data_IF_399757873068
#
_entry.id   IF_399757873068
#
_cell.length_a   1.000
_cell.length_b   1.000
_cell.length_c   1.000
_cell.angle_alpha   90.00
_cell.angle_beta   90.00
_cell.angle_gamma   90.00
#
_symmetry.space_group_name_H-M   'P 1'
#
loop_
_entity.id
_entity.type
_entity.pdbx_description
1 polymer ?
#
# COMPACT_ATOMS: atom_id res chain seq x y z
N UNK A 1 -2.59 -18.51 -16.81
CA UNK A 1 -1.38 -17.54 -15.95
C UNK A 1 -0.66 -18.22 -15.57
N UNK A 2 0.80 -17.45 -15.45
CA UNK A 2 1.60 -18.08 -15.45
C UNK A 2 1.92 -18.02 -13.53
N UNK A 3 2.27 -19.06 -13.09
CA UNK A 3 2.65 -19.35 -11.90
C UNK A 3 4.17 -17.94 -10.93
N UNK A 4 3.58 -17.32 -10.47
CA UNK A 4 4.50 -16.02 -10.16
C UNK A 4 5.61 -16.94 -9.43
N UNK A 5 6.95 -16.04 -10.06
CA UNK A 5 8.23 -16.42 -9.51
C UNK A 5 8.31 -16.09 -8.08
N UNK A 6 8.65 -16.58 -6.76
CA UNK A 6 9.22 -16.65 -6.32
C UNK A 6 10.65 -15.81 -5.94
N UNK A 7 11.12 -14.53 -5.54
CA UNK A 7 12.17 -13.50 -5.79
C UNK A 7 12.70 -12.63 -4.42
N UNK A 8 13.48 -12.34 -4.02
CA UNK A 8 14.04 -11.49 -3.01
C UNK A 8 14.70 -10.25 -3.40
N UNK A 9 14.56 -9.09 -2.91
CA UNK A 9 15.35 -8.22 -2.82
C UNK A 9 15.90 -7.43 -1.11
N UNK A 10 16.97 -7.00 -1.92
CA UNK A 10 17.53 -5.82 0.02
C UNK A 10 16.88 -5.00 -0.51
N UNK A 11 16.44 -3.78 0.82
CA UNK A 11 15.94 -2.76 1.32
C UNK A 11 16.74 -2.44 2.98
N UNK A 12 17.29 -1.61 2.94
CA UNK A 12 17.92 -1.30 4.11
C UNK A 12 18.63 -2.25 5.08
N UNK A 13 19.41 -3.07 4.23
CA UNK A 13 20.04 -4.59 4.81
C UNK A 13 19.31 -5.51 5.21
N UNK A 14 17.65 -5.49 4.60
CA UNK A 14 16.37 -6.61 4.91
C UNK A 14 16.59 -7.13 3.67
N UNK A 15 16.43 -8.71 3.52
CA UNK A 15 15.97 -9.05 2.51
C UNK A 15 14.51 -9.03 2.55
N UNK A 16 13.77 -8.79 1.40
CA UNK A 16 11.70 -8.45 1.07
C UNK A 16 11.96 -9.74 0.42
N UNK A 17 11.17 -10.52 0.40
CA UNK A 17 9.95 -11.38 0.10
C UNK A 17 9.40 -11.17 -1.22
N UNK A 18 9.53 -11.16 -2.39
CA UNK A 18 8.12 -11.01 -3.18
C UNK A 18 8.15 -11.82 -4.23
N UNK A 19 7.05 -11.79 -5.39
CA UNK A 19 6.55 -12.44 -6.21
C UNK A 19 6.62 -11.73 -7.81
N UNK A 20 7.37 -11.80 -8.16
CA UNK A 20 7.41 -11.30 -9.94
C UNK A 20 6.30 -12.46 -10.86
N UNK A 21 5.24 -11.61 -11.40
CA UNK A 21 4.46 -11.82 -11.77
C UNK A 21 4.93 -11.53 -13.67
N UNK A 22 5.45 -12.60 -14.35
CA UNK A 22 5.24 -12.25 -15.75
C UNK A 22 4.08 -12.38 -16.99
N UNK A 23 3.35 -11.53 -18.23
CA UNK A 23 2.50 -11.88 -18.45
C UNK A 23 2.46 -13.27 -19.25
N UNK A 24 1.27 -13.43 -19.53
CA UNK A 24 1.02 -15.39 -20.55
C UNK A 24 1.77 -15.04 -21.76
N UNK A 25 2.07 -16.09 -22.36
CA UNK A 25 2.14 -16.03 -23.70
C UNK A 25 0.77 -15.68 -24.27
N UNK A 26 0.90 -14.34 -25.44
CA UNK A 26 -0.38 -14.15 -25.91
C UNK A 26 -0.68 -12.69 -25.54
N UNK A 27 -0.25 -12.41 -24.07
CA UNK A 27 -0.74 -11.16 -23.86
C UNK A 27 -0.03 -9.68 -24.40
N UNK A 28 -1.23 -8.87 -24.95
CA UNK A 28 -0.57 -7.70 -25.75
C UNK A 28 1.07 -7.04 -24.93
N UNK A 29 1.83 -6.54 -26.23
CA UNK A 29 3.01 -6.87 -25.80
C UNK A 29 3.36 -4.91 -25.08
N UNK A 30 3.89 -4.97 -23.77
CA UNK A 30 4.20 -3.83 -23.53
C UNK A 30 5.61 -3.51 -23.47
N UNK A 31 6.38 -3.64 -24.40
CA UNK A 31 8.03 -3.23 -24.31
C UNK A 31 8.87 -3.27 -23.11
N UNK A 32 8.90 -3.88 -22.36
CA UNK A 32 9.51 -4.09 -21.09
C UNK A 32 8.89 -3.35 -19.96
N UNK A 33 7.66 -2.33 -20.02
CA UNK A 33 7.02 -2.19 -19.51
C UNK A 33 6.74 -3.07 -18.11
N UNK A 34 6.77 -2.30 -16.51
CA UNK A 34 6.63 -3.19 -15.63
C UNK A 34 6.12 -1.94 -14.07
N UNK A 35 5.23 -2.89 -13.44
CA UNK A 35 4.30 -2.32 -12.09
C UNK A 35 4.98 -2.70 -10.86
N UNK A 36 5.71 -1.77 -9.89
CA UNK A 36 5.73 -2.61 -8.87
C UNK A 36 4.31 -2.24 -7.63
N UNK A 37 3.67 -3.21 -6.99
CA UNK A 37 2.25 -2.99 -6.29
C UNK A 37 2.82 -3.08 -5.26
N UNK A 38 2.36 -2.17 -4.03
CA UNK A 38 2.87 -1.95 -3.04
C UNK A 38 1.27 -2.40 -1.95
N UNK A 39 1.29 -3.12 -0.78
CA UNK A 39 0.09 -3.78 -0.06
C UNK A 39 -0.43 -2.61 0.78
N UNK A 40 -1.45 -2.55 1.44
CA UNK A 40 -1.89 -2.31 2.37
C UNK A 40 -1.41 -1.99 3.57
N UNK A 41 -1.47 -1.80 4.76
CA UNK A 41 -0.81 -1.60 6.40
C UNK A 41 -1.21 -2.89 7.10
N UNK A 42 -0.59 -3.86 7.20
CA UNK A 42 -0.93 -5.39 8.19
C UNK A 42 -1.07 -6.70 6.68
N UNK A 43 -0.88 -6.12 5.66
CA UNK A 43 -1.46 -6.99 4.28
C UNK A 43 -0.14 -7.75 4.02
N UNK A 44 -0.38 -8.45 2.64
CA UNK A 44 0.82 -9.09 2.48
C UNK A 44 0.54 -9.47 0.85
N UNK A 45 2.11 -9.77 0.51
CA UNK A 45 1.71 -9.55 -1.55
C UNK A 45 0.80 -10.79 -2.00
N UNK A 46 0.63 -11.73 -1.43
CA UNK A 46 -0.74 -12.45 -2.03
C UNK A 46 -2.19 -12.15 -2.13
N UNK A 47 -2.71 -11.11 -1.11
CA UNK A 47 -4.05 -10.34 -1.03
C UNK A 47 -3.76 -8.90 -1.93
N UNK A 48 -4.35 -8.34 -1.87
CA UNK A 48 -4.56 -7.23 -3.09
C UNK A 48 -3.74 -6.65 -3.83
N UNK A 49 -2.45 -7.13 -3.62
CA UNK A 49 -1.06 -6.58 -4.92
C UNK A 49 -1.78 -8.13 -5.84
N UNK A 50 -1.30 -9.34 -5.33
CA UNK A 50 -1.74 -10.27 -6.13
C UNK A 50 -2.98 -9.88 -7.53
N UNK A 51 -4.26 -9.83 -6.81
CA UNK A 51 -5.76 -9.24 -7.33
C UNK A 51 -5.11 -8.26 -8.77
N UNK A 52 -4.86 -7.45 -8.22
CA UNK A 52 -4.29 -6.67 -9.86
C UNK A 52 -3.00 -6.98 -10.08
N UNK A 53 -1.86 -7.76 -9.93
CA UNK A 53 -1.07 -8.51 -10.36
C UNK A 53 -1.85 -8.76 -11.72
N UNK A 54 -2.54 -9.73 -10.95
CA UNK A 54 -3.51 -10.91 -11.97
C UNK A 54 -4.10 -10.21 -13.32
N UNK A 55 -4.48 -8.71 -13.20
CA UNK A 55 -5.25 -8.62 -14.06
C UNK A 55 -4.22 -7.48 -14.86
N UNK A 56 -3.16 -6.90 -14.53
CA UNK A 56 -1.94 -6.28 -15.22
C UNK A 56 -1.07 -7.10 -16.22
N UNK A 57 -0.81 -8.72 -15.32
CA UNK A 57 -0.47 -9.67 -16.29
C UNK A 57 -1.05 -9.99 -17.53
N UNK A 58 -2.18 -10.61 -17.11
CA UNK A 58 -3.51 -10.45 -18.90
C UNK A 58 -3.09 -8.97 -20.04
N UNK A 59 -3.17 -7.71 -19.19
CA UNK A 59 -2.97 -6.68 -20.17
C UNK A 59 -1.55 -6.43 -20.62
N UNK A 60 -0.21 -7.29 -20.26
CA UNK A 60 0.64 -7.56 -20.78
C UNK A 60 1.87 -6.61 -19.79
N UNK A 61 1.69 -5.88 -18.56
CA UNK A 61 2.83 -5.78 -17.49
C UNK A 61 3.24 -6.54 -16.96
N UNK A 62 4.79 -6.63 -16.92
CA UNK A 62 5.77 -7.69 -15.45
C UNK A 62 5.02 -6.62 -14.54
N UNK A 63 4.56 -7.59 -13.30
CA UNK A 63 4.50 -6.98 -12.21
C UNK A 63 5.52 -7.39 -11.12
N UNK A 64 5.41 -6.69 -9.92
CA UNK A 64 6.26 -7.33 -8.57
C UNK A 64 5.31 -6.55 -7.28
N UNK A 65 5.04 -7.56 -6.86
CA UNK A 65 4.62 -7.80 -5.12
C UNK A 65 5.29 -8.28 -4.43
N UNK A 66 5.38 -7.82 -3.15
CA UNK A 66 6.64 -7.79 -2.42
C UNK A 66 5.92 -7.78 -0.72
N UNK A 67 5.78 -8.27 -0.10
CA UNK A 67 5.73 -7.99 1.95
C UNK A 67 6.86 -7.02 1.79
N UNK A 68 6.62 -6.19 2.59
CA UNK A 68 6.90 -4.88 3.55
C UNK A 68 7.99 -5.15 4.35
N UNK A 69 9.17 -4.87 4.49
CA UNK A 69 10.24 -5.23 5.91
C UNK A 69 9.21 -5.27 7.25
N UNK A 70 9.52 -5.96 7.80
CA UNK A 70 8.99 -6.27 9.23
C UNK A 70 7.11 -7.09 9.02
N UNK A 71 6.96 -7.46 7.81
CA UNK A 71 5.94 -7.89 7.33
C UNK A 71 5.73 -9.18 6.63
N UNK A 72 4.74 -10.16 6.74
CA UNK A 72 4.70 -11.35 5.64
C UNK A 72 6.01 -12.28 5.84
N UNK A 73 6.86 -12.14 4.90
CA UNK A 73 7.76 -13.42 4.51
C UNK A 73 9.07 -12.62 4.48
N UNK A 74 9.07 -11.35 4.82
CA UNK A 74 10.03 -10.66 4.54
C UNK A 74 10.80 -10.43 5.90
N UNK A 75 11.92 -10.38 6.15
CA UNK A 75 12.83 -10.00 7.24
C UNK A 75 12.62 -8.64 7.68
N UNK A 76 12.93 -8.57 8.83
CA UNK A 76 12.83 -7.23 10.00
C UNK A 76 12.56 -7.76 11.65
N UNK A 77 12.59 -6.61 12.47
CA UNK A 77 12.48 -7.22 13.26
C UNK A 77 12.44 -5.96 14.52
N UNK A 78 11.38 -5.16 15.46
CA UNK A 78 10.60 -6.36 15.60
C UNK A 78 9.55 -6.34 14.56
N UNK A 79 8.51 -7.75 14.39
CA UNK A 79 7.63 -7.96 13.39
C UNK A 79 6.22 -6.89 13.81
N UNK A 80 5.89 -6.75 12.58
CA UNK A 80 4.59 -5.98 12.75
C UNK A 80 4.50 -4.55 12.81
N UNK A 81 6.56 -4.04 12.78
CA UNK A 81 6.24 -2.68 12.98
C UNK A 81 6.01 -1.72 11.34
N UNK A 82 4.96 -0.99 11.93
CA UNK A 82 4.82 -0.01 10.27
C UNK A 82 5.81 1.53 10.57
N UNK A 83 6.70 1.23 9.54
CA UNK A 83 7.82 2.21 9.59
C UNK A 83 7.37 2.69 8.19
N UNK A 84 6.70 4.30 8.20
CA UNK A 84 6.34 5.03 6.54
C UNK A 84 7.97 5.24 6.19
N UNK A 85 9.24 5.49 6.55
CA UNK A 85 11.06 5.76 6.07
C UNK A 85 11.03 4.45 5.27
N UNK A 86 10.66 3.49 6.12
CA UNK A 86 11.18 2.23 5.14
C UNK A 86 10.01 1.45 4.29
N UNK A 87 9.40 1.93 4.57
CA UNK A 87 8.09 1.54 3.46
C UNK A 87 7.99 2.28 2.28
N UNK A 88 8.54 3.58 2.17
CA UNK A 88 8.43 4.06 0.94
C UNK A 88 10.43 3.63 0.28
N UNK A 89 11.78 3.50 0.85
CA UNK A 89 12.46 2.52 0.77
C UNK A 89 12.19 1.48 0.00
N UNK A 90 11.43 0.82 0.60
CA UNK A 90 11.06 -0.72 -0.05
C UNK A 90 10.48 -0.48 -1.61
N UNK A 91 9.87 0.43 -1.48
CA UNK A 91 9.00 1.03 -3.04
C UNK A 91 10.39 1.27 -3.78
N UNK A 92 11.80 1.88 -3.03
CA UNK A 92 12.53 2.03 -4.40
C UNK A 92 13.30 1.52 -4.38
N UNK A 93 13.39 0.52 -3.67
CA UNK A 93 14.69 -1.00 -3.73
C UNK A 93 13.68 -1.53 -4.47
N UNK A 94 12.42 -1.75 -4.32
CA UNK A 94 11.62 -2.86 -5.31
C UNK A 94 11.62 -1.88 -6.23
N UNK A 95 12.10 -0.95 -7.23
CA UNK A 95 11.82 -0.36 -8.46
C UNK A 95 13.26 -0.70 -8.77
N UNK A 96 14.72 -0.60 -8.13
CA UNK A 96 15.79 -1.17 -8.14
C UNK A 96 15.91 -2.52 -8.76
N UNK A 97 15.67 -3.46 -7.97
CA UNK A 97 15.43 -4.49 -8.30
C UNK A 97 14.67 -4.84 -9.99
N UNK A 98 13.78 -4.20 -10.23
CA UNK A 98 13.20 -4.41 -11.77
C UNK A 98 14.00 -3.97 -12.49
N UNK A 99 15.18 -2.65 -12.07
CA UNK A 99 15.98 -2.16 -12.90
C UNK A 99 17.24 -3.05 -13.64
N UNK A 100 17.26 -4.01 -12.20
CA UNK A 100 18.24 -5.08 -12.24
C UNK A 100 17.73 -6.13 -13.49
N UNK A 101 16.68 -6.11 -13.66
CA UNK A 101 15.92 -7.11 -15.16
C UNK A 101 16.31 -6.85 -16.15
N UNK A 102 16.96 -6.25 -16.65
CA UNK A 102 17.48 -5.82 -18.05
C UNK A 102 18.20 -6.99 -18.60
N UNK A 103 17.62 -6.82 -20.08
CA UNK A 103 16.98 -6.15 -20.83
C UNK A 103 15.32 -6.70 -20.94
N UNK A 104 14.56 -7.39 -19.82
CA UNK A 104 13.41 -7.99 -19.79
C UNK A 104 12.78 -6.87 -19.39
N UNK A 105 13.29 -5.53 -18.98
CA UNK A 105 13.02 -4.85 -17.88
C UNK A 105 13.16 -3.43 -18.54
N UNK A 106 12.47 -2.29 -19.14
CA UNK A 106 13.14 -1.17 -19.74
C UNK A 106 12.94 -0.19 -18.32
N UNK A 107 14.05 0.49 -18.14
CA UNK A 107 14.08 1.25 -16.40
C UNK A 107 13.08 2.44 -16.84
N UNK A 108 13.48 3.15 -17.99
CA UNK A 108 12.46 3.90 -18.52
C UNK A 108 11.15 4.01 -18.25
N UNK A 109 10.48 2.39 -18.09
CA UNK A 109 8.89 2.51 -18.36
C UNK A 109 8.59 1.50 -16.97
N UNK A 110 8.99 1.96 -16.05
CA UNK A 110 8.45 1.56 -14.65
C UNK A 110 7.53 2.43 -13.96
N UNK A 111 6.37 2.35 -13.72
CA UNK A 111 5.47 2.77 -12.65
C UNK A 111 4.93 2.07 -11.56
N UNK A 112 4.37 3.15 -10.56
CA UNK A 112 3.92 1.83 -8.79
C UNK A 112 2.40 2.09 -9.28
N UNK A 113 2.25 1.24 -7.89
CA UNK A 113 0.50 1.47 -7.73
C UNK A 113 0.75 1.18 -5.76
N UNK A 114 0.20 2.17 -5.12
CA UNK A 114 -0.43 1.69 -3.76
C UNK A 114 -1.59 1.83 -3.70
N UNK A 115 -1.61 0.36 -2.98
CA UNK A 115 -2.63 0.59 -1.79
C UNK A 115 -3.08 0.57 -0.55
N UNK A 116 -4.24 1.34 -0.15
CA UNK A 116 -4.58 2.07 0.99
C UNK A 116 -3.62 2.67 1.93
N UNK A 117 -3.04 2.31 2.56
CA UNK A 117 -1.35 3.32 3.25
C UNK A 117 -0.19 3.51 2.02
N UNK A 118 -0.12 2.44 1.58
CA UNK A 118 0.37 2.42 0.29
C UNK A 118 0.31 3.15 -0.78
N UNK A 119 -0.92 3.77 -0.95
CA UNK A 119 -1.44 5.00 -1.72
C UNK A 119 -1.02 6.52 -1.18
N UNK A 120 0.02 6.47 0.25
CA UNK A 120 0.27 7.34 0.74
C UNK A 120 2.15 7.28 0.40
N UNK A 121 2.33 6.13 0.15
CA UNK A 121 3.92 5.88 0.09
C UNK A 121 4.32 5.81 -1.21
N UNK A 122 3.25 5.38 -1.88
CA UNK A 122 3.95 5.53 -3.48
C UNK A 122 3.57 6.59 -3.55
N UNK A 123 2.80 7.97 -3.81
CA UNK A 123 3.34 9.16 -4.24
C UNK A 123 4.77 9.68 -3.77
N UNK A 124 4.75 9.03 -1.83
CA UNK A 124 5.89 10.35 -1.49
C UNK A 124 6.80 9.83 -2.04
N UNK A 125 7.47 7.95 -2.47
CA UNK A 125 8.27 7.58 -2.94
C UNK A 125 8.30 8.28 -4.37
N UNK A 126 7.52 8.50 -5.29
CA UNK A 126 7.49 9.19 -6.43
C UNK A 126 8.11 10.54 -6.41
N UNK A 127 7.84 11.45 -5.33
CA UNK A 127 7.96 12.83 -5.30
C UNK A 127 9.70 13.21 -5.42
N UNK A 128 10.46 12.07 -4.70
CA UNK A 128 11.85 11.78 -4.95
C UNK A 128 12.45 10.78 -5.69
N UNK A 129 12.11 9.97 -6.04
CA UNK A 129 12.25 8.89 -7.46
C UNK A 129 12.21 9.24 -8.63
N UNK A 130 12.92 9.63 -9.04
CA UNK A 130 12.66 9.78 -10.75
C UNK A 130 12.84 8.84 -11.82
N UNK A 131 12.96 7.23 -11.23
CA UNK A 131 12.81 6.21 -11.77
C UNK A 131 11.58 5.69 -11.97
N UNK A 132 10.99 6.23 -10.86
CA UNK A 132 9.01 6.20 -11.03
C UNK A 132 8.30 6.92 -12.16
N UNK A 133 8.23 6.24 -13.32
CA UNK A 133 7.25 6.62 -14.58
C UNK A 133 6.21 7.92 -14.36
N UNK A 134 5.27 6.60 -13.88
CA UNK A 134 3.64 6.83 -13.76
C UNK A 134 3.54 6.17 -12.27
N UNK A 135 2.23 7.05 -11.84
CA UNK A 135 2.04 6.78 -9.65
C UNK A 135 0.18 6.35 -10.47
N UNK A 136 0.00 5.41 -9.91
CA UNK A 136 -1.53 5.23 -9.21
C UNK A 136 -1.30 4.68 -7.69
N UNK A 137 -2.89 4.91 -7.34
CA UNK A 137 -3.17 4.51 -5.96
C UNK A 137 -4.67 3.89 -5.93
N UNK A 138 -5.29 2.82 -5.11
CA UNK A 138 -6.59 2.29 -4.77
C UNK A 138 -6.62 2.76 -3.43
N UNK A 139 -7.80 3.03 -3.04
CA UNK A 139 -8.20 3.62 -1.74
C UNK A 139 -7.15 3.97 -0.78
N UNK A 140 -6.15 5.31 -1.68
CA UNK A 140 -5.14 5.50 -0.92
C UNK A 140 -5.59 6.21 0.77
N UNK A 141 -4.77 5.97 1.64
CA UNK A 141 -4.88 6.48 2.96
C UNK A 141 -3.17 6.97 3.24
N UNK A 142 -3.16 8.32 3.95
CA UNK A 142 -1.75 8.62 4.27
C UNK A 142 -2.07 8.48 5.92
N UNK A 143 -0.79 7.95 6.78
CA UNK A 143 -1.04 7.47 7.37
C UNK A 143 -0.72 8.38 8.82
N UNK A 144 0.11 9.15 8.55
CA UNK A 144 -0.05 10.29 9.31
C UNK A 144 -1.29 11.45 9.54
N UNK A 145 -2.08 11.60 8.35
CA UNK A 145 -3.00 12.25 8.58
C UNK A 145 -4.25 11.29 9.50
N UNK A 146 -4.45 9.69 9.03
CA UNK A 146 -4.75 8.93 9.47
C UNK A 146 -4.73 9.17 11.20
N UNK A 147 -3.60 9.65 11.69
CA UNK A 147 -3.20 9.54 13.01
C UNK A 147 -3.81 11.02 13.48
N UNK A 148 -3.35 11.97 12.87
CA UNK A 148 -4.30 13.04 13.38
C UNK A 148 -5.56 13.30 13.57
N UNK A 149 -6.31 12.53 12.05
CA UNK A 149 -7.71 13.09 11.94
C UNK A 149 -8.57 11.93 12.11
N UNK A 150 -8.25 10.78 12.13
CA UNK A 150 -8.85 9.57 11.92
C UNK A 150 -8.84 8.96 10.87
N UNK A 151 -9.17 7.90 10.53
CA UNK A 151 -9.67 7.28 9.32
C UNK A 151 -10.51 7.64 8.40
N UNK A 152 -11.74 7.92 8.77
CA UNK A 152 -12.58 8.31 8.48
C UNK A 152 -12.71 10.31 8.65
N UNK A 153 -13.03 10.73 7.66
CA UNK A 153 -13.18 12.25 7.65
C UNK A 153 -13.68 12.71 8.91
N UNK A 154 -12.97 13.60 9.58
CA UNK A 154 -13.49 14.07 10.91
C UNK A 154 -13.91 13.22 12.18
N UNK A 155 -13.14 12.18 12.12
CA UNK A 155 -13.20 11.33 12.91
C UNK A 155 -11.64 11.63 13.87
N UNK A 156 -11.19 12.70 14.02
CA UNK A 156 -10.24 13.08 14.66
C UNK A 156 -10.48 13.32 15.83
N UNK A 157 -9.43 12.63 17.29
CA UNK A 157 -9.72 12.47 18.36
C UNK A 157 -7.99 12.63 19.23
N UNK A 158 -7.82 14.24 19.67
CA UNK A 158 -6.29 14.26 19.67
C UNK A 158 -6.06 13.67 20.73
N UNK A 159 -7.31 13.22 21.69
CA UNK A 159 -6.65 12.54 23.36
C UNK A 159 -6.44 10.77 22.87
N UNK A 160 -7.10 10.24 21.38
CA UNK A 160 -6.73 8.92 21.19
C UNK A 160 -5.41 9.04 20.80
N UNK A 161 -5.05 10.17 19.60
CA UNK A 161 -3.60 10.19 19.47
C UNK A 161 -2.52 10.22 20.56
N UNK A 162 -2.89 10.95 21.30
CA UNK A 162 -2.24 11.31 22.62
C UNK A 162 -1.78 9.80 23.44
N UNK A 163 -3.14 9.17 23.62
CA UNK A 163 -2.82 7.80 24.53
C UNK A 163 -2.02 7.09 23.49
N UNK A 164 -2.21 6.74 22.25
CA UNK A 164 -1.73 6.07 21.28
C UNK A 164 -0.04 6.32 21.21
N UNK A 165 0.51 7.73 21.08
CA UNK A 165 1.86 8.04 21.35
C UNK A 165 2.31 8.00 22.62
N UNK A 166 1.49 7.81 24.49
CA UNK A 166 2.11 7.21 25.91
C UNK A 166 2.15 5.71 25.15
N UNK A 167 1.40 4.93 24.47
CA UNK A 167 1.56 3.72 24.61
C UNK A 167 2.89 3.42 23.34
N UNK A 168 2.97 4.44 23.01
CA UNK A 168 4.55 4.11 21.59
C UNK A 168 5.55 4.39 22.35
N UNK A 169 5.79 5.50 23.43
CA UNK A 169 6.70 5.63 24.52
C UNK A 169 7.01 4.19 25.63
N UNK A 170 5.97 4.21 25.86
CA UNK A 170 6.13 2.69 26.60
C UNK A 170 6.75 1.43 25.95
N UNK A 171 6.26 1.38 24.76
CA UNK A 171 6.44 0.42 23.67
C UNK A 171 8.04 0.28 23.54
N UNK A 172 8.51 1.69 23.23
CA UNK A 172 9.93 2.05 23.10
C UNK A 172 10.89 1.74 24.56
N UNK A 173 10.25 2.26 25.79
CA UNK A 173 11.02 1.45 26.98
C UNK A 173 11.04 -0.11 27.00
N UNK A 174 10.47 -1.01 26.44
CA UNK A 174 10.21 -1.71 26.56
C UNK A 174 11.30 -2.77 26.27
N UNK A 175 11.98 -1.96 24.93
CA UNK A 175 13.91 -2.69 25.15
C UNK A 175 14.37 -2.41 25.79
N UNK A 176 14.17 -1.84 26.61
CA UNK A 176 15.50 -1.63 28.32
C UNK A 176 15.10 -2.95 29.16
N UNK A 177 16.22 -3.99 28.92
CA UNK A 177 16.20 -4.98 30.23
C UNK A 177 15.46 -4.84 31.05
N UNK A 178 14.18 -5.52 31.66
CA UNK A 178 13.58 -5.54 32.85
C UNK A 178 12.35 -4.56 32.94
N UNK A 179 12.06 -3.64 31.86
CA UNK A 179 11.07 -3.12 31.51
C UNK A 179 10.23 -3.67 31.15
N UNK A 180 8.62 -3.97 31.42
CA UNK A 180 7.47 -4.58 30.66
C UNK A 180 7.08 -4.09 29.74
N UNK A 181 6.59 -5.46 28.60
CA UNK A 181 6.59 -5.43 27.21
C UNK A 181 4.87 -5.13 27.07
N UNK A 182 4.73 -4.00 26.01
CA UNK A 182 3.66 -3.63 25.57
C UNK A 182 3.23 -4.55 24.79
N UNK A 183 1.99 -4.85 24.87
CA UNK A 183 1.32 -5.56 23.98
C UNK A 183 0.97 -5.49 22.52
N UNK A 184 0.83 -6.15 21.42
CA UNK A 184 0.68 -5.75 20.09
C UNK A 184 -1.04 -5.84 20.42
N UNK A 185 -1.02 -4.53 18.94
CA UNK A 185 -2.34 -3.95 18.82
C UNK A 185 -2.87 -4.59 18.07
N UNK A 186 -4.40 -5.22 17.93
CA UNK A 186 -5.13 -5.87 16.85
C UNK A 186 -5.87 -4.62 16.47
N UNK A 187 -5.62 -4.40 14.63
CA UNK A 187 -6.80 -3.67 14.28
C UNK A 187 -7.61 -4.20 13.72
N UNK A 188 -7.49 -5.18 13.80
CA UNK A 188 -9.13 -5.48 13.64
C UNK A 188 -9.42 -7.28 14.20
N UNK A 189 -11.16 -7.86 14.61
CA UNK A 189 -11.05 -8.68 15.73
C UNK A 189 -10.69 -9.94 14.88
N UNK A 190 -10.67 -10.82 15.69
CA UNK A 190 -10.35 -12.18 15.26
C UNK A 190 -11.39 -12.52 14.13
N UNK A 191 -12.04 -12.65 14.30
CA UNK A 191 -13.05 -13.14 13.44
C UNK A 191 -14.23 -11.85 13.26
N UNK A 192 -15.46 -12.27 12.36
CA UNK A 192 -15.92 -10.59 11.99
C UNK A 192 -17.20 -10.58 12.81
N UNK A 193 -17.75 -11.91 13.34
CA UNK A 193 -18.62 -12.02 14.33
C UNK A 193 -18.60 -11.63 15.81
N UNK A 194 -17.34 -11.38 16.18
CA UNK A 194 -16.73 -11.07 17.04
C UNK A 194 -16.62 -9.46 17.19
N UNK A 195 -16.78 -8.88 16.08
CA UNK A 195 -17.14 -6.97 16.09
C UNK A 195 -17.74 -6.69 17.23
N UNK A 196 -17.52 -5.87 18.12
CA UNK A 196 -18.59 -5.09 18.84
C UNK A 196 -19.70 -4.71 17.95
N UNK A 197 -20.95 -4.35 18.65
CA UNK A 197 -21.78 -3.28 18.46
C UNK A 197 -21.36 -2.23 17.26
N UNK A 198 -20.72 -1.33 18.25
CA UNK A 198 -20.42 -0.45 18.04
C UNK A 198 -19.15 0.28 16.85
N UNK A 199 -18.44 -1.13 16.36
CA UNK A 199 -17.83 -1.18 15.81
C UNK A 199 -17.56 -0.29 14.91
N UNK A 200 -16.91 0.48 13.86
CA UNK A 200 -17.11 1.53 12.93
C UNK A 200 -17.28 0.77 11.69
N UNK A 201 -18.47 1.48 10.78
CA UNK A 201 -18.26 0.43 9.56
C UNK A 201 -17.48 0.36 8.76
N UNK A 202 -16.42 1.42 8.64
CA UNK A 202 -15.16 1.51 7.62
C UNK A 202 -14.17 0.25 8.21
N UNK A 203 -14.02 -0.28 9.69
CA UNK A 203 -13.21 -1.48 10.25
C UNK A 203 -14.20 -2.58 9.62
N UNK A 204 -15.63 -2.37 9.67
CA UNK A 204 -16.31 -3.52 9.64
C UNK A 204 -15.92 -4.56 7.76
N UNK A 205 -16.40 -2.85 7.45
CA UNK A 205 -15.58 -2.90 5.51
C UNK A 205 -14.11 -4.16 5.40
N UNK A 206 -13.32 -3.61 6.37
CA UNK A 206 -11.91 -4.35 6.37
C UNK A 206 -11.67 -5.51 6.55
N UNK A 207 -12.45 -5.66 8.29
CA UNK A 207 -12.51 -6.96 8.42
C UNK A 207 -13.19 -8.02 7.64
N UNK A 208 -14.28 -7.20 6.53
CA UNK A 208 -15.01 -8.77 5.74
C UNK A 208 -13.98 -8.67 4.55
N UNK A 209 -12.85 -8.23 4.87
CA UNK A 209 -12.46 -8.61 3.53
C UNK A 209 -11.02 -9.82 4.41
N UNK A 210 -10.48 -9.29 5.31
CA UNK A 210 -9.16 -10.15 6.31
C UNK A 210 -9.97 -10.94 6.66
N UNK A 211 -11.01 -11.57 7.65
CA UNK A 211 -11.37 -12.11 8.56
C UNK A 211 -12.41 -12.92 8.13
N UNK A 212 -12.32 -13.19 6.82
CA UNK A 212 -13.41 -14.09 6.22
C UNK A 212 -12.30 -15.06 4.85
N UNK A 213 -13.57 -15.93 4.12
CA UNK A 213 -12.88 -16.33 2.89
C UNK A 213 -12.42 -15.20 2.25
N UNK A 214 -13.15 -13.98 1.79
CA UNK A 214 -12.54 -13.26 1.15
C UNK A 214 -11.33 -13.01 0.74
N UNK A 215 -10.26 -13.50 1.83
CA UNK A 215 -9.03 -12.91 1.50
C UNK A 215 -7.56 -13.42 2.99
N UNK A 216 -8.67 -13.99 3.88
CA UNK A 216 -8.28 -14.65 5.16
C UNK A 216 -6.63 -15.08 4.65
N UNK A 217 -5.83 -14.95 5.82
CA UNK A 217 -4.41 -15.48 5.49
C UNK A 217 -3.77 -15.68 6.93
N UNK A 218 -2.78 -16.26 6.55
CA UNK A 218 -2.01 -16.60 8.44
C UNK A 218 -1.27 -15.65 8.33
N UNK A 219 -0.63 -15.03 7.60
CA UNK A 219 0.77 -14.33 7.45
C UNK A 219 0.23 -12.87 7.82
N UNK A 220 -0.81 -12.44 7.21
CA UNK A 220 -1.82 -11.30 7.48
C UNK A 220 -2.34 -11.23 8.55
N UNK A 221 -1.66 -10.91 10.00
CA UNK A 221 -1.99 -10.92 11.40
C UNK A 221 -2.99 -9.67 11.61
N UNK A 222 -2.72 -8.42 10.51
CA UNK A 222 -3.80 -7.11 11.22
C UNK A 222 -3.17 -7.31 12.54
N UNK A 223 -1.91 -7.23 12.67
CA UNK A 223 -1.28 -6.63 14.22
C UNK A 223 -0.24 -5.65 13.86
N UNK A 224 -0.12 -4.39 15.04
CA UNK A 224 0.79 -3.63 15.17
C UNK A 224 1.68 -3.32 16.06
N UNK A 225 2.69 -2.92 16.51
CA UNK A 225 3.22 -2.63 17.74
C UNK A 225 3.43 -0.95 18.07
N UNK A 226 2.62 -0.48 19.01
CA UNK A 226 2.81 0.53 19.99
C UNK A 226 3.41 2.05 19.19
N UNK A 227 4.98 1.21 18.77
CA UNK A 227 5.73 2.33 18.62
C UNK A 227 5.42 2.53 16.97
N UNK A 228 4.92 2.03 16.09
CA UNK A 228 4.35 2.46 15.10
C UNK A 228 3.49 3.61 14.46
N UNK A 229 2.57 4.25 16.20
CA UNK A 229 2.04 5.24 15.84
C UNK A 229 2.97 6.52 15.65
N UNK A 230 3.98 6.92 16.81
CA UNK A 230 4.76 7.72 16.55
C UNK A 230 5.71 8.10 15.31
N UNK A 231 6.00 6.47 14.77
CA UNK A 231 6.64 6.81 13.26
C UNK A 231 5.70 7.72 12.33
N UNK A 232 4.27 7.05 12.39
CA UNK A 232 3.42 7.38 11.53
C UNK A 232 3.06 9.01 11.69
N UNK A 233 2.78 9.69 12.98
CA UNK A 233 2.03 10.33 13.72
C UNK A 233 2.89 11.91 12.81
N UNK A 234 3.68 11.99 12.39
CA UNK A 234 4.46 13.34 11.61
C UNK A 234 4.49 13.13 10.23
N UNK A 235 4.09 11.87 9.77
CA UNK A 235 4.11 11.73 8.11
C UNK A 235 2.69 12.47 7.31
N UNK A 236 3.44 13.23 6.16
CA UNK A 236 2.58 13.89 5.44
C UNK A 236 3.00 13.09 4.06
N UNK A 237 1.80 12.63 3.32
CA UNK A 237 2.06 11.89 2.13
C UNK A 237 1.96 12.60 1.00
N UNK A 238 1.40 13.36 1.10
CA UNK A 238 0.87 13.88 0.09
C UNK A 238 1.55 15.84 -0.10
N UNK A 239 2.21 16.46 0.74
CA UNK A 239 2.64 17.34 1.36
C UNK A 239 3.44 18.34 -0.18
N UNK A 240 3.85 17.44 -0.52
CA UNK A 240 4.54 17.36 -1.88
C UNK A 240 4.19 16.58 -3.00
N UNK A 241 3.55 16.62 -3.35
CA UNK A 241 2.39 15.93 -4.64
C UNK A 241 2.90 16.72 -5.79
N UNK A 242 2.94 18.12 -5.70
CA UNK A 242 3.72 18.79 -6.74
C UNK A 242 4.97 18.66 -7.35
N UNK A 243 5.65 17.71 -6.56
CA UNK A 243 6.50 17.64 -7.05
C UNK A 243 6.67 16.08 -7.77
N UNK A 244 5.39 15.31 -7.65
CA UNK A 244 5.65 14.39 -8.98
C UNK A 244 5.99 15.14 -10.65
N UNK A 245 4.75 16.11 -10.83
CA UNK A 245 4.97 16.74 -11.93
C UNK A 245 6.11 17.03 -12.77
N UNK A 246 6.85 16.57 -13.76
CA UNK A 246 5.54 16.13 -14.62
C UNK A 246 4.99 14.44 -15.05
N UNK A 247 5.47 14.14 -14.40
CA UNK A 247 5.13 13.01 -14.56
C UNK A 247 3.81 12.77 -13.80
N UNK A 248 2.71 11.28 -14.55
CA UNK A 248 1.37 11.44 -14.45
C UNK A 248 0.87 10.83 -13.01
N UNK A 249 0.07 11.00 -12.23
CA UNK A 249 -0.35 10.66 -11.31
C UNK A 249 -1.76 10.46 -11.23
N UNK A 250 -2.30 9.15 -10.71
CA UNK A 250 -3.54 8.86 -10.98
C UNK A 250 -3.88 8.27 -9.64
N UNK A 251 -5.15 8.88 -9.17
CA UNK A 251 -5.69 8.35 -7.39
C UNK A 251 -6.90 7.74 -8.22
N UNK A 252 -7.50 6.43 -7.81
CA UNK A 252 -8.64 5.66 -7.76
C UNK A 252 -9.22 5.84 -6.39
N UNK A 253 -10.50 5.93 -6.42
CA UNK A 253 -11.29 5.27 -5.25
C UNK A 253 -12.83 4.83 -5.49
N UNK A 254 -13.54 4.60 -4.49
CA UNK A 254 -14.89 4.01 -4.45
C UNK A 254 -15.77 5.28 -4.23
N UNK A 255 -17.43 5.31 -4.49
CA UNK A 255 -18.05 6.53 -4.19
C UNK A 255 -18.66 5.98 -2.47
N UNK A 256 -17.88 4.66 -2.30
CA UNK A 256 -18.41 4.42 -0.84
C UNK A 256 -17.44 4.26 0.10
N UNK A 257 -16.40 4.29 -0.52
CA UNK A 257 -15.07 4.18 0.22
C UNK A 257 -14.99 5.58 1.39
N UNK A 258 -14.99 4.94 2.58
CA UNK A 258 -14.69 5.96 3.94
C UNK A 258 -13.20 6.82 3.59
N UNK A 259 -12.74 6.43 3.12
CA UNK A 259 -10.72 6.84 2.78
C UNK A 259 -10.85 7.54 1.55
N UNK A 260 -11.95 7.71 0.66
CA UNK A 260 -12.10 8.74 -0.48
C UNK A 260 -11.60 10.04 -0.31
N UNK A 261 -11.35 10.57 0.46
CA UNK A 261 -11.21 12.41 0.95
C UNK A 261 -9.78 12.26 0.89
N UNK A 262 -8.58 11.29 1.24
CA UNK A 262 -7.21 10.82 1.36
C UNK A 262 -7.05 11.35 -0.48
N UNK A 263 -7.68 10.50 -1.02
CA UNK A 263 -7.37 10.68 -2.85
C UNK A 263 -8.15 12.07 -3.32
N UNK A 264 -9.03 12.53 -2.56
CA UNK A 264 -9.01 14.09 -3.36
C UNK A 264 -8.25 14.93 -3.01
N UNK A 265 -7.57 15.01 -1.68
CA UNK A 265 -6.71 15.56 -0.89
C UNK A 265 -5.49 15.25 -1.47
N UNK A 266 -4.86 14.74 -2.29
CA UNK A 266 -3.61 13.58 -2.76
C UNK A 266 -4.02 14.40 -3.85
N UNK A 267 -4.78 14.37 -5.05
CA UNK A 267 -5.06 14.95 -6.00
C UNK A 267 -5.35 16.60 -6.21
N UNK A 268 -5.83 16.97 -5.09
CA UNK A 268 -5.97 18.78 -5.08
C UNK A 268 -4.71 18.72 -5.11
N UNK A 269 -2.91 18.74 -4.35
CA UNK A 269 -1.56 18.90 -3.73
C UNK A 269 -0.99 18.08 -4.74
N UNK A 270 -1.92 18.12 -5.95
CA UNK A 270 -1.30 17.54 -7.27
C UNK A 270 -0.70 18.74 -8.03
N UNK A 271 0.13 18.71 -9.04
CA UNK A 271 0.30 19.42 -10.70
C UNK A 271 -0.38 18.42 -11.36
N UNK A 272 -0.25 19.09 -12.41
CA UNK A 272 -0.97 17.93 -14.12
C UNK A 272 0.89 17.48 -14.61
N UNK A 273 0.31 16.17 -15.01
CA UNK A 273 -0.77 15.61 -15.00
C UNK A 273 -1.52 14.56 -14.09
N UNK A 274 -2.89 14.93 -14.01
CA UNK A 274 -3.40 14.33 -12.72
C UNK A 274 -4.65 14.15 -12.52
N UNK A 275 -5.12 12.51 -12.33
CA UNK A 275 -6.73 12.18 -12.36
C UNK A 275 -7.38 11.58 -11.18
N UNK A 276 -8.19 11.86 -10.17
CA UNK A 276 -8.91 11.08 -9.86
C UNK A 276 -9.86 10.40 -10.18
N UNK A 277 -10.07 9.11 -9.52
CA UNK A 277 -11.16 8.39 -10.90
C UNK A 277 -11.91 7.82 -9.56
N UNK A 278 -13.27 7.96 -9.83
CA UNK A 278 -14.41 7.01 -8.61
C UNK A 278 -14.83 6.47 -9.06
N UNK A 279 -15.06 5.13 -8.76
CA UNK A 279 -15.36 3.63 -8.97
C UNK A 279 -16.65 3.88 -8.30
N UNK A 280 -18.35 4.08 -9.32
CA UNK A 280 -19.57 3.65 -8.46
C UNK A 280 -19.27 3.00 -7.57
N UNK A 281 -20.39 2.62 -6.20
CA UNK A 281 -20.92 1.39 -5.49
C UNK A 281 -20.04 0.49 -4.68
N UNK A 282 -18.65 0.88 -4.99
CA UNK A 282 -17.16 0.39 -4.20
C UNK A 282 -16.99 0.81 -2.98
N UNK A 283 -16.55 0.39 -1.77
CA UNK A 283 -16.11 0.62 -0.90
C UNK A 283 -14.66 0.45 -0.48
N UNK A 284 -14.04 0.75 0.59
CA UNK A 284 -12.35 0.78 0.34
C UNK A 284 -11.97 -0.68 0.00
N UNK A 285 -12.77 -1.72 1.46
CA UNK A 285 -12.62 -2.66 0.81
C UNK A 285 -13.05 -3.52 -0.62
N UNK A 286 -13.60 -3.47 -0.79
CA UNK A 286 -14.17 -3.81 -2.45
C UNK A 286 -12.66 -3.30 -3.54
N UNK A 287 -12.21 -2.36 -3.20
CA UNK A 287 -10.75 -2.01 -4.29
C UNK A 287 -9.83 -2.74 -4.53
N UNK A 288 -9.98 -3.73 -3.26
CA UNK A 288 -8.79 -4.99 -2.93
C UNK A 288 -9.46 -5.97 -3.57
N UNK A 289 -10.37 -6.52 -3.80
CA UNK A 289 -10.87 -7.66 -4.94
C UNK A 289 -11.82 -7.67 -5.51
N UNK A 290 -12.08 -6.01 -5.71
CA UNK A 290 -13.44 -6.30 -7.04
C UNK A 290 -12.71 -5.47 -7.85
N UNK A 291 -11.76 -5.82 -8.22
CA UNK A 291 -10.53 -4.43 -8.97
C UNK A 291 -10.65 -4.44 -10.50
N UNK A 292 -11.65 -5.02 -11.34
CA UNK A 292 -11.60 -5.23 -12.31
C UNK A 292 -11.74 -3.54 -13.64
N UNK A 293 -13.01 -2.73 -12.75
CA UNK A 293 -12.92 -1.68 -13.17
C UNK A 293 -12.13 -0.83 -12.94
N UNK A 294 -11.53 -0.58 -11.49
CA UNK A 294 -10.08 0.35 -11.46
C UNK A 294 -9.20 -0.06 -12.00
N UNK A 295 -9.07 -1.20 -12.26
CA UNK A 295 -7.76 -1.81 -13.02
C UNK A 295 -7.99 -1.37 -15.37
N UNK A 296 -8.99 -2.09 -15.12
CA UNK A 296 -9.04 -1.07 -16.98
C UNK A 296 -8.85 -0.15 -16.50
N UNK A 297 -9.23 1.24 -15.70
CA UNK A 297 -8.74 2.46 -16.04
C UNK A 297 -7.72 2.29 -15.83
N UNK A 298 -6.35 1.73 -14.72
CA UNK A 298 -5.60 1.88 -14.55
C UNK A 298 -4.54 1.25 -16.22
N UNK A 299 -4.71 0.18 -16.63
CA UNK A 299 -4.47 -0.21 -18.22
C UNK A 299 -4.11 0.81 -18.80
N UNK A 300 -5.33 1.38 -19.00
CA UNK A 300 -4.86 2.88 -20.02
C UNK A 300 -4.20 4.00 -19.41
N UNK A 301 -4.21 4.09 -18.25
CA UNK A 301 -3.14 5.37 -17.86
C UNK A 301 -1.64 4.62 -17.91
N UNK A 302 -1.74 3.04 -17.16
CA UNK A 302 -0.50 2.86 -17.63
C UNK A 302 0.27 2.24 -19.42
N UNK A 303 -0.59 2.11 -19.69
CA UNK A 303 -0.46 1.83 -21.37
C UNK A 303 -0.25 2.87 -22.22
N UNK A 304 -0.76 4.33 -21.35
CA UNK A 304 -0.37 5.82 -21.88
C UNK A 304 0.95 6.03 -21.70
N UNK A 305 1.15 5.96 -20.28
CA UNK A 305 2.45 6.74 -20.02
C UNK A 305 4.03 6.12 -19.89
N UNK A 306 3.68 4.20 -20.07
CA UNK A 306 4.87 3.59 -19.95
C UNK A 306 5.13 3.06 -21.24
N UNK A 307 4.57 2.78 -22.56
CA UNK A 307 4.39 2.31 -23.66
C UNK A 307 4.81 3.15 -24.78
#
# INVERSE_FOLDING_TARGET
>A
MSVPQKVSFDSRGLRLAALLHRPAAGSPPRAGAAIVIAHPWTSIKEQSPANYARVFTAAGFTCLTYDAAYQGESEGQPRDLEDPAHRVEDIKCAVTYLVSLAPEIDASKIGVLGICTSGGYVPFAAQTDLRIKAVATAAAVCVGTMARRGYDKDSSNMEVLHAQLEAAAKDRNSDVPGHEKVPIVHMLPERLEDAPPDFPESFRDLASYYRTPRAQHPRATNTTLPRSWDLMANFDAFAFNAMIAPRPLLMVTGTRAATRWYSEDGVAKAKEPKELYVVEGLTHADLYDKVDEAVKKMVEFFGKYLV
#
